data_IF_499738125907
#
_entry.id   IF_499738125907
#
_cell.length_a   1.000
_cell.length_b   1.000
_cell.length_c   1.000
_cell.angle_alpha   90.00
_cell.angle_beta   90.00
_cell.angle_gamma   90.00
#
_symmetry.space_group_name_H-M   'P 1'
#
loop_
_entity.id
_entity.type
_entity.pdbx_description
1 polymer ?
#
# COMPACT_ATOMS: atom_id res chain seq x y z
N UNK A 1 6.67 63.24 57.99
CA UNK A 1 7.12 63.48 56.39
C UNK A 1 7.24 62.19 55.82
N UNK A 2 6.82 61.58 54.71
CA UNK A 2 6.27 61.00 53.99
C UNK A 2 6.81 59.43 53.10
N UNK A 3 6.41 59.00 52.40
CA UNK A 3 5.39 58.37 52.20
C UNK A 3 4.76 57.36 51.53
N UNK A 4 3.47 56.82 51.79
CA UNK A 4 2.44 56.47 50.94
C UNK A 4 3.03 55.19 49.66
N UNK A 5 2.58 53.77 49.86
CA UNK A 5 1.97 53.36 48.80
C UNK A 5 2.81 53.43 47.35
N UNK A 6 3.36 51.99 46.88
CA UNK A 6 2.10 51.20 46.15
C UNK A 6 1.89 49.77 45.72
N UNK A 7 0.63 49.70 45.66
CA UNK A 7 0.17 48.09 45.27
C UNK A 7 1.26 47.47 44.10
N UNK A 8 2.01 46.60 43.44
CA UNK A 8 2.12 46.07 42.56
C UNK A 8 2.27 44.78 42.66
N UNK A 9 1.78 43.23 42.76
CA UNK A 9 1.82 42.49 41.89
C UNK A 9 0.70 41.76 41.57
N UNK A 10 -0.42 42.34 40.31
CA UNK A 10 -1.37 40.94 39.88
C UNK A 10 -1.13 41.38 38.93
N UNK A 11 0.10 40.37 38.03
CA UNK A 11 0.59 39.64 36.67
C UNK A 11 0.30 38.30 36.86
N UNK A 12 -0.78 37.87 37.02
CA UNK A 12 -0.57 36.37 36.56
C UNK A 12 0.55 36.20 35.50
N UNK A 13 1.30 35.29 35.42
CA UNK A 13 1.95 35.10 33.83
C UNK A 13 0.88 33.91 33.46
N UNK A 14 0.26 34.51 31.95
CA UNK A 14 -0.19 33.90 31.15
C UNK A 14 0.61 32.36 30.86
N UNK A 15 0.10 31.38 30.99
CA UNK A 15 0.79 30.20 30.54
C UNK A 15 0.70 30.19 29.04
N UNK A 16 1.92 29.73 28.56
CA UNK A 16 1.69 30.00 27.05
C UNK A 16 0.42 28.77 26.25
N UNK A 17 -0.40 29.30 25.86
CA UNK A 17 -0.91 28.45 24.82
C UNK A 17 0.19 27.98 24.63
N UNK A 18 0.04 26.78 24.60
CA UNK A 18 0.84 25.20 23.31
C UNK A 18 0.00 25.59 22.48
N UNK A 19 0.24 25.84 21.62
CA UNK A 19 -0.09 25.79 20.16
C UNK A 19 0.53 24.42 19.85
N UNK A 20 -0.32 23.52 19.89
CA UNK A 20 -0.39 22.20 19.23
C UNK A 20 -0.08 22.67 17.54
N UNK A 21 0.98 23.14 17.14
CA UNK A 21 1.39 23.21 15.70
C UNK A 21 1.04 21.77 15.79
N UNK A 22 0.71 20.69 15.24
CA UNK A 22 0.23 19.86 14.68
C UNK A 22 1.37 19.47 14.25
N UNK A 23 2.36 18.98 15.43
CA UNK A 23 3.25 18.00 14.93
C UNK A 23 2.90 16.83 13.64
N UNK A 24 3.56 17.20 12.58
CA UNK A 24 3.64 17.00 10.99
C UNK A 24 3.52 15.90 10.96
N UNK A 25 2.74 14.69 11.51
CA UNK A 25 3.08 13.60 11.47
C UNK A 25 3.47 12.81 9.63
N UNK A 26 4.63 12.76 9.92
CA UNK A 26 5.12 12.58 8.69
C UNK A 26 4.20 11.13 8.01
N UNK A 27 3.80 11.08 6.77
CA UNK A 27 2.63 10.08 5.98
C UNK A 27 2.76 8.92 6.69
N UNK A 28 4.47 8.30 6.72
CA UNK A 28 4.83 7.06 6.89
C UNK A 28 5.46 6.87 8.21
N UNK A 29 5.37 5.66 9.19
CA UNK A 29 5.92 5.58 10.35
C UNK A 29 7.60 5.69 9.78
N UNK A 30 9.00 5.97 11.13
CA UNK A 30 9.52 5.99 10.88
C UNK A 30 10.44 4.83 9.74
N UNK A 31 10.57 3.73 10.48
CA UNK A 31 10.95 2.41 9.86
C UNK A 31 10.38 2.76 8.41
N UNK A 32 9.52 2.91 7.99
CA UNK A 32 8.90 2.94 6.67
C UNK A 32 9.47 4.10 5.43
N UNK A 33 9.26 4.84 6.30
CA UNK A 33 10.33 6.47 5.60
C UNK A 33 11.66 6.25 5.46
N UNK A 34 12.01 5.40 6.73
CA UNK A 34 13.55 5.23 6.28
C UNK A 34 13.80 4.06 5.40
N UNK A 35 13.31 3.43 5.53
CA UNK A 35 13.32 1.90 4.22
C UNK A 35 13.07 2.62 2.89
N UNK A 36 12.31 3.76 2.44
CA UNK A 36 11.90 4.39 1.49
C UNK A 36 12.52 5.05 0.57
N UNK A 37 13.50 5.82 1.62
CA UNK A 37 14.51 7.00 1.50
C UNK A 37 15.81 6.33 0.96
N UNK A 38 16.04 5.14 1.95
CA UNK A 38 17.36 4.60 1.75
C UNK A 38 17.15 3.82 -0.01
N UNK A 39 16.12 3.69 -0.31
CA UNK A 39 15.60 2.91 -1.97
C UNK A 39 15.42 4.24 -2.81
N UNK A 40 15.62 5.41 -2.48
CA UNK A 40 15.87 6.50 -2.96
C UNK A 40 14.66 7.49 -3.09
N UNK A 41 13.40 7.19 -2.48
CA UNK A 41 11.86 7.90 -2.85
C UNK A 41 12.29 8.97 -1.80
N UNK A 42 11.56 9.92 -2.47
CA UNK A 42 11.72 11.46 -1.57
C UNK A 42 9.90 12.06 -1.43
N UNK A 43 9.61 12.54 -0.23
CA UNK A 43 8.36 13.30 -0.55
C UNK A 43 8.26 14.28 -2.12
N UNK A 44 6.98 14.04 -2.40
CA UNK A 44 6.57 14.58 -3.71
C UNK A 44 7.60 14.00 -4.83
N UNK A 45 8.06 12.92 -4.97
CA UNK A 45 8.22 12.17 -6.17
C UNK A 45 7.63 11.87 -7.06
N UNK A 46 7.61 12.19 -8.22
CA UNK A 46 6.47 11.36 -8.91
C UNK A 46 7.30 11.53 -10.40
N UNK A 47 6.99 10.30 -10.94
CA UNK A 47 7.86 9.96 -12.64
C UNK A 47 6.40 9.43 -13.13
N UNK A 48 5.96 10.87 -13.76
CA UNK A 48 4.89 9.58 -14.80
C UNK A 48 5.20 9.76 -16.10
N UNK A 49 6.35 9.59 -16.62
CA UNK A 49 6.90 9.28 -17.82
C UNK A 49 7.35 7.90 -17.48
N UNK A 50 7.67 7.50 -16.83
CA UNK A 50 8.31 6.33 -16.28
C UNK A 50 6.39 5.17 -16.18
N UNK A 51 6.25 5.76 -15.81
CA UNK A 51 4.68 5.21 -15.34
C UNK A 51 3.96 5.34 -16.38
N UNK A 52 3.93 6.12 -17.56
CA UNK A 52 3.51 6.16 -19.28
C UNK A 52 4.25 5.04 -19.99
N UNK A 53 5.53 4.56 -19.63
CA UNK A 53 6.06 3.78 -20.05
C UNK A 53 5.82 2.00 -20.29
N UNK A 54 5.63 2.18 -18.90
CA UNK A 54 5.05 0.84 -18.18
C UNK A 54 3.78 0.60 -18.65
N UNK A 55 2.76 1.75 -18.69
CA UNK A 55 1.23 0.92 -18.83
C UNK A 55 1.53 0.77 -20.52
N UNK A 56 2.23 1.58 -21.26
CA UNK A 56 2.65 1.05 -22.87
C UNK A 56 3.01 -0.22 -23.19
N UNK A 57 3.93 -0.56 -22.27
CA UNK A 57 4.55 -1.95 -22.34
C UNK A 57 3.61 -3.32 -21.82
N UNK A 58 2.68 -2.96 -21.00
CA UNK A 58 1.43 -4.11 -20.07
C UNK A 58 0.94 -3.93 -21.42
N UNK A 59 -0.32 -2.71 -22.24
CA UNK A 59 -1.04 -2.48 -23.10
C UNK A 59 -0.23 -3.30 -24.16
N UNK A 60 0.82 -3.29 -24.65
CA UNK A 60 0.70 -3.85 -25.84
C UNK A 60 1.11 -5.70 -25.53
N UNK A 61 1.83 -5.84 -24.72
CA UNK A 61 1.75 -7.10 -24.03
C UNK A 61 0.43 -8.22 -24.54
N UNK A 62 0.36 -8.92 -25.08
CA UNK A 62 -0.54 -10.26 -25.18
C UNK A 62 -0.01 -11.46 -24.76
N UNK A 63 -0.59 -12.18 -24.17
CA UNK A 63 -0.13 -13.71 -23.42
C UNK A 63 -0.27 -14.12 -24.64
N UNK A 64 0.67 -15.13 -24.82
CA UNK A 64 0.47 -16.66 -25.81
C UNK A 64 -1.17 -17.09 -25.88
N UNK A 65 -2.12 -16.55 -25.23
CA UNK A 65 -3.01 -17.25 -24.82
C UNK A 65 -3.98 -16.68 -24.97
N UNK A 66 -3.88 -14.85 -25.82
CA UNK A 66 -4.38 -14.07 -25.40
C UNK A 66 -5.25 -12.95 -24.47
N UNK A 67 -4.42 -13.05 -23.39
CA UNK A 67 -4.88 -12.18 -22.12
C UNK A 67 -4.23 -11.22 -22.07
N UNK A 68 -4.75 -10.20 -21.69
CA UNK A 68 -4.30 -9.04 -22.23
C UNK A 68 -4.00 -8.34 -20.20
N UNK A 69 -3.23 -7.23 -20.01
CA UNK A 69 -3.24 -6.29 -18.76
C UNK A 69 -4.40 -5.74 -18.64
N UNK A 70 -4.90 -5.18 -17.92
CA UNK A 70 -5.31 -3.88 -17.57
C UNK A 70 -4.54 -2.94 -17.16
N UNK A 71 -5.02 -1.78 -17.49
CA UNK A 71 -4.24 -0.24 -16.82
C UNK A 71 -5.49 0.64 -16.18
N UNK A 72 -5.06 1.39 -15.31
CA UNK A 72 -6.07 2.29 -14.89
C UNK A 72 -5.47 3.30 -13.48
N UNK A 73 -6.46 4.53 -13.30
CA UNK A 73 -5.38 5.53 -12.83
C UNK A 73 -4.55 4.91 -11.47
N UNK A 74 -5.28 3.73 -10.59
CA UNK A 74 -4.63 3.75 -9.24
C UNK A 74 -3.40 3.00 -9.52
N UNK A 75 -3.18 2.44 -10.46
CA UNK A 75 -1.96 1.37 -10.83
C UNK A 75 -1.09 2.45 -11.32
N UNK A 76 -0.97 3.30 -12.31
CA UNK A 76 -0.19 4.43 -13.28
C UNK A 76 0.15 5.20 -11.91
N UNK A 77 -0.85 5.79 -11.12
CA UNK A 77 -0.70 7.02 -9.47
C UNK A 77 0.50 6.11 -8.15
N UNK A 78 0.16 5.08 -8.15
CA UNK A 78 1.24 3.83 -7.52
C UNK A 78 2.66 4.06 -8.14
N UNK A 79 2.74 3.78 -9.61
CA UNK A 79 3.89 3.35 -10.27
C UNK A 79 4.81 5.11 -10.15
N UNK A 80 4.22 5.83 -10.82
CA UNK A 80 4.13 7.14 -10.67
C UNK A 80 5.27 7.33 -9.40
N UNK A 81 5.14 7.37 -8.50
CA UNK A 81 5.34 7.71 -6.89
C UNK A 81 6.30 6.96 -6.73
N UNK A 82 5.89 5.45 -6.38
CA UNK A 82 6.62 4.64 -5.78
C UNK A 82 7.34 3.80 -7.01
N UNK A 83 7.43 3.62 -8.19
CA UNK A 83 7.89 2.63 -9.09
C UNK A 83 9.36 2.75 -9.37
N UNK A 84 10.09 1.82 -9.69
CA UNK A 84 11.35 1.69 -9.94
C UNK A 84 12.34 1.84 -8.58
N UNK A 85 11.34 1.48 -7.30
CA UNK A 85 12.27 1.47 -5.90
C UNK A 85 12.43 -0.11 -5.55
N UNK A 86 13.63 -0.42 -5.33
CA UNK A 86 14.01 -1.89 -4.51
C UNK A 86 13.99 -1.34 -3.07
N UNK A 87 13.13 -2.03 -2.50
CA UNK A 87 12.98 -2.05 -1.00
C UNK A 87 13.61 -2.76 -0.44
N UNK A 88 14.92 -2.83 0.47
CA UNK A 88 15.45 -3.97 1.25
C UNK A 88 15.06 -3.68 3.13
N UNK A 89 14.29 -4.00 3.29
CA UNK A 89 13.75 -4.10 4.74
C UNK A 89 14.74 -4.74 5.62
N UNK A 90 15.21 -4.29 6.83
CA UNK A 90 16.08 -5.00 7.64
C UNK A 90 16.28 -5.45 9.14
N UNK A 91 14.71 -4.51 9.47
CA UNK A 91 14.17 -4.79 10.82
C UNK A 91 13.67 -6.30 10.98
N UNK A 92 13.66 -6.89 12.26
CA UNK A 92 13.08 -8.58 12.56
C UNK A 92 11.58 -8.64 11.88
N UNK A 93 10.70 -7.58 11.55
CA UNK A 93 9.47 -7.63 11.37
C UNK A 93 8.94 -7.61 12.42
N UNK A 94 7.12 -7.44 12.64
CA UNK A 94 6.31 -7.91 13.67
C UNK A 94 5.59 -8.69 14.02
N UNK A 95 5.39 -9.51 12.89
CA UNK A 95 4.78 -11.09 12.68
C UNK A 95 5.45 -12.21 12.31
N UNK A 96 6.24 -11.26 10.88
CA UNK A 96 7.01 -12.22 10.23
C UNK A 96 8.26 -11.58 9.55
N UNK A 97 8.96 -12.33 9.40
CA UNK A 97 10.78 -11.65 8.36
C UNK A 97 10.19 -10.81 7.51
N UNK A 98 10.60 -9.81 7.09
CA UNK A 98 10.37 -8.70 5.45
C UNK A 98 11.03 -9.26 5.08
N UNK A 99 10.60 -9.10 3.60
CA UNK A 99 11.65 -9.60 2.54
C UNK A 99 11.42 -8.83 1.42
N UNK A 100 12.77 -8.72 0.73
CA UNK A 100 13.57 -7.69 -0.26
C UNK A 100 12.15 -7.75 -0.95
N UNK A 101 11.64 -6.36 -1.78
CA UNK A 101 10.42 -6.18 -3.04
C UNK A 101 10.97 -5.40 -3.84
N UNK A 102 10.03 -5.09 -4.82
CA UNK A 102 10.54 -4.44 -6.04
C UNK A 102 9.33 -3.96 -6.46
N UNK A 103 9.16 -1.92 -7.04
CA UNK A 103 7.96 -1.74 -7.36
C UNK A 103 8.04 -1.49 -9.08
N UNK A 104 8.53 -3.07 -9.56
CA UNK A 104 8.48 -2.79 -11.30
C UNK A 104 7.18 -3.60 -11.66
N UNK A 105 6.32 -2.88 -12.30
CA UNK A 105 5.00 -3.71 -12.58
C UNK A 105 5.70 -4.89 -13.74
N UNK A 106 6.79 -4.61 -14.82
CA UNK A 106 7.09 -5.35 -15.74
C UNK A 106 7.58 -6.92 -15.11
N UNK A 107 7.95 -6.94 -13.80
CA UNK A 107 7.76 -8.20 -13.22
C UNK A 107 6.80 -9.19 -13.03
N UNK A 108 5.28 -8.47 -13.20
CA UNK A 108 3.62 -9.21 -13.70
C UNK A 108 3.53 -9.30 -14.84
N UNK A 109 4.85 -9.06 -16.17
CA UNK A 109 4.42 -8.67 -17.48
C UNK A 109 3.75 -10.08 -17.97
N UNK A 110 4.12 -11.45 -17.86
CA UNK A 110 3.63 -12.66 -18.02
C UNK A 110 2.99 -13.18 -17.38
N UNK A 111 2.37 -12.44 -16.17
CA UNK A 111 0.85 -12.88 -15.51
C UNK A 111 -0.33 -12.35 -15.96
N UNK A 112 -0.29 -12.16 -17.24
CA UNK A 112 -2.22 -11.34 -17.11
C UNK A 112 -3.54 -12.64 -17.14
N UNK A 113 -2.89 -13.74 -17.21
CA UNK A 113 -3.70 -14.76 -17.11
C UNK A 113 -4.24 -14.25 -15.38
N UNK A 114 -3.28 -14.63 -14.38
CA UNK A 114 -3.18 -14.96 -13.24
C UNK A 114 -3.66 -14.11 -12.27
N UNK A 115 -3.67 -12.74 -13.02
CA UNK A 115 -3.87 -11.12 -12.24
C UNK A 115 -5.34 -11.06 -13.20
N UNK A 116 -6.03 -11.66 -14.18
CA UNK A 116 -7.19 -11.62 -14.86
C UNK A 116 -8.30 -12.49 -13.77
N UNK A 117 -7.38 -13.73 -13.70
CA UNK A 117 -7.99 -14.80 -12.54
C UNK A 117 -8.28 -14.01 -11.27
N UNK A 118 -7.51 -13.61 -11.14
CA UNK A 118 -8.01 -12.86 -9.40
C UNK A 118 -8.39 -11.67 -9.37
N UNK A 119 -8.78 -11.02 -10.43
CA UNK A 119 -9.66 -10.07 -10.40
C UNK A 119 -11.14 -10.55 -11.11
N UNK A 120 -11.08 -11.34 -11.45
CA UNK A 120 -12.87 -12.16 -11.38
C UNK A 120 -13.02 -12.54 -10.02
N UNK A 121 -12.02 -13.43 -9.60
CA UNK A 121 -12.55 -13.00 -8.47
C UNK A 121 -12.56 -12.68 -7.12
N UNK A 122 -11.53 -10.88 -7.47
CA UNK A 122 -12.49 -10.15 -6.74
C UNK A 122 -13.18 -9.31 -6.98
N UNK A 123 -13.74 -9.33 -7.99
CA UNK A 123 -14.86 -8.21 -9.01
C UNK A 123 -14.50 -6.69 -9.24
N UNK A 124 -13.03 -7.07 -9.35
CA UNK A 124 -12.20 -5.85 -9.87
C UNK A 124 -11.29 -5.93 -11.18
N UNK A 125 -10.61 -4.76 -11.29
CA UNK A 125 -9.60 -4.72 -12.37
C UNK A 125 -7.99 -5.14 -11.86
N UNK A 126 -7.20 -6.09 -11.76
CA UNK A 126 -5.59 -6.05 -11.59
C UNK A 126 -4.90 -5.68 -11.83
N UNK A 127 -4.12 -5.13 -11.57
CA UNK A 127 -2.69 -4.38 -12.70
C UNK A 127 -1.58 -5.21 -11.60
N UNK A 128 0.05 -5.37 -12.32
CA UNK A 128 0.55 -5.68 -11.40
C UNK A 128 1.59 -4.35 -10.54
N UNK A 129 1.74 -4.27 -9.45
CA UNK A 129 2.92 -3.73 -8.81
C UNK A 129 4.22 -4.16 -8.25
N UNK A 130 4.81 -5.13 -8.77
CA UNK A 130 5.66 -5.34 -8.86
C UNK A 130 6.37 -6.86 -8.48
N UNK A 131 7.31 -7.14 -7.96
CA UNK A 131 7.30 -8.18 -6.92
C UNK A 131 8.66 -8.18 -5.22
N UNK A 132 7.91 -9.70 -4.85
CA UNK A 132 8.49 -10.03 -3.78
C UNK A 132 9.79 -11.04 -3.80
N UNK A 133 10.61 -11.40 -2.75
CA UNK A 133 11.72 -12.13 -2.75
C UNK A 133 12.33 -12.97 -3.85
N UNK A 134 12.47 -11.44 -4.48
CA UNK A 134 13.44 -12.13 -5.78
C UNK A 134 12.84 -12.61 -6.91
N UNK A 135 10.88 -12.79 -7.10
CA UNK A 135 10.62 -13.28 -7.92
C UNK A 135 9.71 -14.43 -7.52
N UNK A 136 9.23 -14.41 -6.05
CA UNK A 136 8.57 -15.62 -5.30
C UNK A 136 7.09 -15.48 -5.18
N UNK A 137 6.87 -14.45 -4.93
CA UNK A 137 5.92 -13.41 -5.55
C UNK A 137 5.59 -12.16 -5.91
N UNK A 138 4.17 -12.33 -6.78
CA UNK A 138 4.15 -10.81 -7.64
C UNK A 138 2.87 -9.87 -6.49
N UNK A 139 3.43 -8.59 -6.57
CA UNK A 139 2.70 -7.48 -6.36
C UNK A 139 1.65 -6.96 -7.08
N UNK A 140 0.20 -6.99 -6.80
CA UNK A 140 -0.81 -6.81 -7.60
C UNK A 140 -1.24 -5.23 -6.99
N UNK A 141 -1.71 -4.80 -7.66
CA UNK A 141 -3.35 -3.33 -7.41
C UNK A 141 -4.18 -3.31 -8.15
N UNK A 142 -5.31 -3.11 -7.12
CA UNK A 142 -6.49 -3.08 -8.36
C UNK A 142 -6.95 -2.01 -8.34
N UNK A 143 -8.37 -1.51 -9.07
CA UNK A 143 -8.96 -0.57 -9.50
C UNK A 143 -9.34 0.71 -8.17
N UNK A 144 -9.27 0.06 -7.59
CA UNK A 144 -9.79 0.95 -6.02
C UNK A 144 -8.15 1.45 -5.19
N UNK A 145 -7.21 0.49 -5.62
CA UNK A 145 -6.25 1.30 -4.97
C UNK A 145 -5.77 -0.27 -3.79
N UNK A 146 -6.56 -1.53 -3.80
CA UNK A 146 -6.45 -2.15 -2.66
C UNK A 146 -5.03 -2.61 -3.66
N UNK A 147 -4.17 -3.40 -2.08
CA UNK A 147 -2.56 -4.06 -2.89
C UNK A 147 -2.86 -5.48 -2.60
N UNK A 148 -2.13 -6.15 -2.69
CA UNK A 148 -2.31 -7.84 -2.83
C UNK A 148 -0.45 -8.56 -2.85
N UNK A 149 -0.15 -9.77 -2.45
CA UNK A 149 0.33 -10.23 -2.86
C UNK A 149 0.44 -11.79 -2.96
N UNK A 150 0.74 -12.37 -4.39
CA UNK A 150 0.55 -13.95 -5.01
C UNK A 150 1.61 -14.73 -4.83
N UNK A 151 1.75 -15.65 -4.46
CA UNK A 151 2.89 -16.73 -4.41
C UNK A 151 2.25 -17.57 -4.49
N UNK A 152 2.70 -19.08 -4.84
CA UNK A 152 2.65 -20.22 -4.67
C UNK A 152 1.61 -21.23 -3.36
N UNK A 153 1.95 -20.47 -2.56
CA UNK A 153 1.15 -20.67 -1.51
C UNK A 153 -0.64 -19.94 -1.18
N UNK A 154 -0.88 -19.04 -2.01
CA UNK A 154 -1.82 -18.00 -2.58
C UNK A 154 -1.81 -16.89 -2.61
N UNK A 155 -2.66 -16.29 -2.46
CA UNK A 155 -3.03 -14.82 -2.69
C UNK A 155 -3.32 -14.21 -1.11
N UNK A 156 -3.06 -13.11 -1.10
CA UNK A 156 -2.62 -12.34 0.37
C UNK A 156 -2.71 -10.72 0.43
N UNK A 157 -4.00 -10.36 0.74
CA UNK A 157 -4.24 -8.84 1.12
C UNK A 157 -3.34 -8.12 1.98
N UNK A 158 -2.66 -7.17 1.82
CA UNK A 158 -1.17 -6.47 2.23
C UNK A 158 -2.01 -5.13 2.52
N UNK A 159 -3.30 -4.49 2.03
CA UNK A 159 -3.69 -3.38 2.28
C UNK A 159 -4.65 -2.66 1.65
N UNK A 160 -5.28 -1.42 1.94
CA UNK A 160 -6.16 -0.62 1.54
C UNK A 160 -5.82 0.13 0.58
N UNK A 161 -4.84 0.61 0.52
CA UNK A 161 -3.69 1.08 -0.34
C UNK A 161 -2.59 1.18 -0.07
N UNK A 162 -2.01 1.97 -1.41
CA UNK A 162 -0.41 1.21 -1.31
C UNK A 162 0.78 2.15 0.19
N UNK A 163 0.43 3.26 0.42
CA UNK A 163 1.11 3.26 1.90
C UNK A 163 0.39 2.32 2.80
N UNK A 164 -0.67 2.16 2.71
CA UNK A 164 -1.04 0.41 4.20
C UNK A 164 -0.17 -0.78 3.83
N UNK A 165 0.13 -1.05 2.53
CA UNK A 165 0.53 -2.04 1.91
C UNK A 165 2.11 -2.27 2.15
N UNK A 166 2.78 -0.76 1.80
CA UNK A 166 4.28 -0.56 2.47
C UNK A 166 4.34 -0.65 3.70
N UNK A 167 3.27 -0.34 4.27
CA UNK A 167 3.70 -0.62 6.01
C UNK A 167 3.81 -1.81 6.43
N UNK A 168 2.85 -2.88 5.68
CA UNK A 168 2.66 -4.08 6.12
C UNK A 168 4.02 -4.73 5.38
N UNK A 169 4.52 -4.61 4.42
CA UNK A 169 5.49 -5.32 3.68
C UNK A 169 6.85 -4.67 4.57
N UNK A 170 6.95 -3.68 4.39
CA UNK A 170 8.25 -3.29 5.56
C UNK A 170 8.26 -3.50 7.32
N UNK A 171 7.17 -3.06 7.63
CA UNK A 171 6.93 -3.95 9.36
C UNK A 171 7.08 -5.33 9.48
N UNK A 172 6.46 -6.04 8.23
CA UNK A 172 6.70 -7.37 8.39
C UNK A 172 5.55 -7.95 9.11
N UNK A 173 4.06 -7.10 8.79
CA UNK A 173 2.76 -7.25 9.36
C UNK A 173 2.55 -8.75 8.79
N UNK A 174 1.86 -9.87 9.11
CA UNK A 174 0.95 -10.74 8.74
C UNK A 174 0.47 -10.63 7.89
N UNK A 175 -0.10 -10.14 6.72
CA UNK A 175 -1.20 -9.97 5.54
C UNK A 175 -2.38 -11.09 5.80
N UNK A 176 -3.46 -10.68 5.29
CA UNK A 176 -5.12 -11.66 5.40
C UNK A 176 -4.71 -12.75 4.08
N UNK A 177 -5.20 -13.82 4.78
CA UNK A 177 -4.80 -14.74 3.20
C UNK A 177 -6.57 -14.47 2.21
N UNK A 178 -6.55 -14.47 1.51
CA UNK A 178 -7.85 -14.07 0.48
C UNK A 178 -8.15 -16.02 0.58
N UNK A 179 -9.06 -16.02 1.13
CA UNK A 179 -10.36 -17.36 1.08
C UNK A 179 -11.07 -17.09 -0.62
N UNK A 180 -11.11 -18.06 -1.18
CA UNK A 180 -12.51 -18.04 -2.41
C UNK A 180 -13.47 -17.68 -0.97
N UNK A 181 -14.55 -16.52 -1.71
CA UNK A 181 -15.68 -16.29 -0.82
C UNK A 181 -16.42 -17.79 -0.98
N UNK A 182 -16.96 -18.56 -0.19
CA UNK A 182 -17.38 -19.91 -0.39
C UNK A 182 -18.92 -19.36 -0.43
N UNK A 183 -19.76 -19.61 -1.54
CA UNK A 183 -20.72 -19.05 -1.77
C UNK A 183 -21.46 -20.37 -1.20
N UNK A 184 -21.68 -20.71 0.42
CA UNK A 184 -22.02 -21.38 1.28
C UNK A 184 -22.47 -20.82 2.96
N UNK A 185 -23.34 -20.68 2.90
CA UNK A 185 -24.31 -20.67 4.30
C UNK A 185 -24.64 -19.04 4.92
N UNK A 186 -25.96 -18.80 4.95
CA UNK A 186 -27.01 -19.51 4.90
C UNK A 186 -28.43 -18.82 5.47
N UNK A 187 -29.73 -18.86 5.41
CA UNK A 187 -30.76 -18.96 6.12
C UNK A 187 -32.15 -18.47 5.52
N UNK A 188 -33.42 -19.33 5.41
CA UNK A 188 -33.77 -20.18 6.12
C UNK A 188 -34.77 -21.06 5.28
N UNK A 189 -35.19 -22.10 5.48
CA UNK A 189 -35.85 -23.48 5.44
C UNK A 189 -37.11 -22.83 6.23
N UNK A 190 -38.02 -22.35 6.22
CA UNK A 190 -39.17 -22.18 7.40
C UNK A 190 -40.14 -23.07 6.67
N UNK A 191 -40.49 -24.26 7.06
CA UNK A 191 -41.88 -25.04 6.66
C UNK A 191 -42.47 -24.09 8.02
N UNK A 192 -43.71 -23.78 8.06
CA UNK A 192 -44.64 -23.83 8.73
C UNK A 192 -46.20 -24.39 8.14
N UNK A 193 -46.94 -24.82 8.41
CA UNK A 193 -48.38 -25.62 8.34
C UNK A 193 -49.41 -24.11 8.46
N UNK A 194 -50.46 -24.37 7.51
CA UNK A 194 -51.78 -24.55 7.60
C UNK A 194 -52.40 -24.62 6.63
#
# INVERSE_FOLDING_TARGET
MPPTAPSADSAAPVAPIYDHSRSAATRFPVAVDAALQDAGWRPGRWDMQQAEHWADALRTHTSPAGHRHTVFPAAVEAWAEFGGLDINPTGPGRHIAPTPFTLDPLHGLHLARTLGDLGRALETDVAPLGQEAGGQAVLAIDAEGRVYSLDHTGDWYLGPDIDQALNTLVLGVRPVRLSAAGADSGSGTGEEEH
#
